data_IF_053123249937
#
_entry.id   IF_053123249937
#
_cell.length_a   1.000
_cell.length_b   1.000
_cell.length_c   1.000
_cell.angle_alpha   90.00
_cell.angle_beta   90.00
_cell.angle_gamma   90.00
#
_symmetry.space_group_name_H-M   'P 1'
#
loop_
_entity.id
_entity.type
_entity.pdbx_description
1 polymer ?
#
# COMPACT_ATOMS: atom_id res chain seq x y z
N UNK A 1 -24.53 -9.61 -5.74
CA UNK A 1 -24.63 -9.39 -3.91
C UNK A 1 -24.35 -8.27 -3.97
N UNK A 2 -25.25 -7.14 -2.89
CA UNK A 2 -25.19 -5.81 -2.72
C UNK A 2 -23.84 -5.80 -0.81
N UNK A 3 -24.62 -6.63 -0.19
CA UNK A 3 -23.87 -7.09 0.93
C UNK A 3 -23.87 -8.01 1.86
N UNK A 4 -23.06 -8.64 2.59
CA UNK A 4 -23.59 -9.64 3.33
C UNK A 4 -23.04 -9.35 4.76
N UNK A 5 -24.21 -9.37 5.58
CA UNK A 5 -24.10 -8.90 7.34
C UNK A 5 -24.05 -10.23 8.02
N UNK A 6 -23.01 -9.97 8.96
CA UNK A 6 -23.14 -11.29 9.65
C UNK A 6 -23.35 -10.63 11.49
N UNK A 7 -24.16 -11.18 12.11
CA UNK A 7 -24.79 -11.00 13.23
C UNK A 7 -24.65 -12.78 14.24
N UNK A 8 -23.29 -12.02 15.09
CA UNK A 8 -22.78 -13.22 15.79
C UNK A 8 -22.89 -12.61 17.37
N UNK A 9 -23.68 -13.51 18.30
CA UNK A 9 -23.65 -13.16 19.50
C UNK A 9 -23.03 -13.21 20.24
N UNK A 10 -21.61 -13.40 19.98
CA UNK A 10 -19.86 -14.01 20.11
C UNK A 10 -19.28 -13.45 19.71
N UNK A 11 -18.39 -12.29 19.94
CA UNK A 11 -16.67 -11.85 19.53
C UNK A 11 -16.02 -12.99 19.73
N UNK A 12 -14.73 -13.31 19.20
CA UNK A 12 -13.77 -13.79 19.63
C UNK A 12 -13.56 -15.38 20.67
N UNK A 13 -14.78 -15.92 19.95
CA UNK A 13 -15.29 -17.47 20.17
C UNK A 13 -14.70 -18.02 19.45
N UNK A 14 -13.28 -18.04 18.71
CA UNK A 14 -12.80 -19.61 18.18
C UNK A 14 -12.34 -20.54 18.87
N UNK A 15 -12.67 -21.24 18.68
CA UNK A 15 -11.77 -22.37 19.71
C UNK A 15 -10.04 -22.40 19.52
N UNK A 16 -9.25 -22.17 20.92
CA UNK A 16 -7.92 -22.26 20.91
C UNK A 16 -7.56 -23.64 21.57
N UNK A 17 -6.74 -24.52 20.20
CA UNK A 17 -6.37 -25.54 21.08
C UNK A 17 -5.74 -25.80 22.57
N UNK A 18 -4.68 -24.68 22.70
CA UNK A 18 -4.33 -24.38 23.56
C UNK A 18 -4.01 -22.83 24.37
N UNK A 19 -5.28 -22.55 24.96
CA UNK A 19 -5.68 -20.88 25.27
C UNK A 19 -4.69 -20.49 26.36
N UNK A 20 -3.80 -21.54 27.18
CA UNK A 20 -2.79 -20.07 27.89
C UNK A 20 -1.29 -20.53 27.38
N UNK A 21 -0.89 -21.42 26.26
CA UNK A 21 -0.24 -21.02 25.60
C UNK A 21 0.23 -20.32 24.46
N UNK A 22 -1.31 -19.89 24.08
CA UNK A 22 -1.66 -18.80 23.18
C UNK A 22 -2.01 -17.11 23.34
N UNK A 23 -1.92 -17.20 24.84
CA UNK A 23 -2.35 -16.10 25.46
C UNK A 23 -1.22 -15.91 26.03
N UNK A 24 0.10 -16.55 26.47
CA UNK A 24 1.64 -16.55 26.26
C UNK A 24 1.78 -15.68 25.49
N UNK A 25 2.06 -16.31 24.33
CA UNK A 25 2.79 -15.90 23.10
C UNK A 25 2.46 -14.16 22.49
N UNK A 26 1.08 -14.19 22.62
CA UNK A 26 0.07 -13.19 22.35
C UNK A 26 0.24 -12.01 22.96
N UNK A 27 0.54 -12.33 24.13
CA UNK A 27 0.95 -11.31 25.07
C UNK A 27 2.44 -10.59 25.18
N UNK A 28 3.02 -12.18 24.80
CA UNK A 28 4.92 -11.50 24.06
C UNK A 28 4.78 -10.50 23.06
N UNK A 29 4.06 -11.36 21.87
CA UNK A 29 3.77 -10.59 20.67
C UNK A 29 3.40 -9.25 20.55
N UNK A 30 2.26 -9.07 21.36
CA UNK A 30 1.66 -7.71 21.71
C UNK A 30 2.90 -6.55 21.81
N UNK A 31 4.05 -7.39 23.27
CA UNK A 31 5.13 -6.20 23.67
C UNK A 31 6.09 -6.36 22.51
N UNK A 32 6.51 -7.43 21.83
CA UNK A 32 7.20 -6.94 20.39
C UNK A 32 6.66 -5.80 19.43
N UNK A 33 5.37 -5.70 19.41
CA UNK A 33 4.74 -4.40 18.90
C UNK A 33 5.06 -3.20 19.58
N UNK A 34 4.46 -3.19 20.41
CA UNK A 34 4.45 -1.75 21.32
C UNK A 34 6.21 -1.26 21.46
N UNK A 35 6.65 -2.11 21.94
CA UNK A 35 8.37 -2.00 22.03
C UNK A 35 8.68 -1.35 20.86
N UNK A 36 8.53 -1.44 19.42
CA UNK A 36 9.06 -1.17 18.02
C UNK A 36 8.81 0.22 17.78
N UNK A 37 9.21 0.64 17.45
CA UNK A 37 9.49 2.54 17.53
C UNK A 37 8.06 2.90 16.41
N UNK A 38 8.26 2.06 15.17
CA UNK A 38 7.10 2.27 14.04
C UNK A 38 5.80 1.88 14.47
N UNK A 39 5.92 0.56 15.40
CA UNK A 39 4.53 0.32 15.41
C UNK A 39 3.78 0.35 17.04
N UNK A 40 4.52 1.05 17.69
CA UNK A 40 4.65 1.32 18.99
C UNK A 40 4.51 3.06 18.56
N UNK A 41 4.73 3.40 18.03
CA UNK A 41 5.31 5.51 18.45
C UNK A 41 4.40 5.78 17.27
N UNK A 42 5.23 6.05 15.77
CA UNK A 42 4.71 5.96 14.75
C UNK A 42 3.44 6.33 14.05
N UNK A 43 3.17 4.72 13.75
CA UNK A 43 1.70 4.46 13.33
C UNK A 43 0.99 5.08 14.07
N UNK A 44 0.93 4.65 15.56
CA UNK A 44 0.06 5.36 16.44
C UNK A 44 -0.19 6.93 16.65
N UNK A 45 0.75 7.58 16.32
CA UNK A 45 0.65 9.08 16.98
C UNK A 45 0.14 9.93 15.39
N UNK A 46 0.66 9.35 14.36
CA UNK A 46 0.27 9.93 12.73
C UNK A 46 -0.09 9.03 11.65
N UNK A 47 -1.30 7.43 12.00
CA UNK A 47 -1.25 6.41 10.97
C UNK A 47 -0.27 6.30 10.36
N UNK A 48 -0.78 5.58 9.06
CA UNK A 48 -0.01 5.17 7.67
C UNK A 48 0.79 6.66 7.13
N UNK A 49 0.27 7.78 7.20
CA UNK A 49 0.20 9.14 6.34
C UNK A 49 1.63 9.58 7.36
N UNK A 50 2.29 9.30 8.28
CA UNK A 50 3.67 9.63 8.62
C UNK A 50 4.41 9.36 7.30
N UNK A 51 4.58 8.11 6.45
CA UNK A 51 5.16 8.46 5.88
C UNK A 51 5.27 9.68 4.57
N UNK A 52 4.18 10.07 4.22
CA UNK A 52 4.03 11.47 3.87
C UNK A 52 5.43 12.01 3.14
N UNK A 53 6.31 13.05 4.47
CA UNK A 53 7.29 13.51 5.09
C UNK A 53 8.80 12.73 4.46
N UNK A 54 8.60 11.43 5.23
CA UNK A 54 9.95 10.52 4.89
C UNK A 54 10.08 9.92 3.80
N UNK A 55 8.82 9.76 2.63
CA UNK A 55 8.68 9.05 0.92
C UNK A 55 9.22 10.49 0.30
N UNK A 56 8.90 11.86 0.82
CA UNK A 56 9.05 12.34 -0.28
C UNK A 56 10.50 13.74 0.43
N UNK A 57 11.17 13.24 1.49
CA UNK A 57 12.85 13.91 1.74
C UNK A 57 13.37 12.42 0.67
N UNK A 58 12.94 11.58 1.13
CA UNK A 58 13.99 9.94 0.41
C UNK A 58 13.22 10.29 -1.60
N UNK A 59 12.93 11.43 -1.86
CA UNK A 59 12.87 11.66 -3.23
C UNK A 59 12.20 10.27 -4.36
N UNK A 60 11.20 9.55 -3.48
CA UNK A 60 10.46 8.88 -4.42
C UNK A 60 9.02 8.67 -4.35
N UNK A 61 8.46 9.83 -3.69
CA UNK A 61 6.88 10.21 -3.38
C UNK A 61 6.83 10.55 -5.24
N UNK A 62 5.70 9.82 -5.83
CA UNK A 62 5.61 10.37 -7.08
C UNK A 62 4.25 11.64 -7.31
N UNK A 63 4.78 12.09 -7.87
CA UNK A 63 4.07 13.57 -8.06
C UNK A 63 3.90 13.74 -9.44
N UNK A 64 2.94 14.34 -9.90
CA UNK A 64 2.49 14.57 -10.95
C UNK A 64 2.42 13.53 -11.90
N UNK A 65 1.39 12.58 -11.40
CA UNK A 65 1.64 11.44 -12.59
C UNK A 65 2.66 10.70 -13.13
N UNK A 66 3.72 10.51 -11.78
CA UNK A 66 5.22 9.75 -11.59
C UNK A 66 6.04 10.79 -12.43
N UNK A 67 6.10 12.05 -12.58
CA UNK A 67 6.73 12.96 -13.23
C UNK A 67 8.10 13.36 -12.39
N UNK A 68 7.91 13.71 -11.21
CA UNK A 68 8.79 13.41 -9.96
C UNK A 68 8.49 13.02 -9.03
N UNK A 69 9.84 12.69 -7.82
CA UNK A 69 9.74 12.24 -6.68
C UNK A 69 9.83 13.19 -5.44
N UNK A 70 9.00 14.29 -5.99
CA UNK A 70 9.06 15.20 -4.14
C UNK A 70 7.66 16.37 -5.06
N UNK A 71 7.38 16.12 -4.20
CA UNK A 71 6.30 17.52 -4.01
C UNK A 71 6.91 18.54 -3.26
N UNK A 72 6.37 19.93 -3.31
CA UNK A 72 6.99 20.74 -2.49
C UNK A 72 5.37 21.14 -1.37
N UNK A 73 4.55 20.83 -1.19
CA UNK A 73 3.52 20.45 -0.24
C UNK A 73 3.21 19.49 0.49
N UNK A 74 4.29 18.61 0.20
CA UNK A 74 3.97 17.54 0.93
C UNK A 74 3.69 17.50 2.46
N UNK A 75 4.18 18.18 2.92
CA UNK A 75 3.72 18.88 4.92
C UNK A 75 2.33 19.35 4.60
N UNK A 76 2.19 19.66 3.60
CA UNK A 76 0.18 20.35 4.03
C UNK A 76 -0.72 19.06 3.96
N UNK A 77 -0.24 17.59 3.58
CA UNK A 77 -1.01 16.46 3.58
C UNK A 77 -0.10 15.35 3.98
N UNK A 78 0.50 15.70 5.23
CA UNK A 78 1.27 14.85 5.62
C UNK A 78 0.62 14.01 7.38
N UNK A 79 0.81 12.85 7.29
CA UNK A 79 0.16 12.53 8.74
C UNK A 79 0.54 13.45 10.31
N UNK A 80 1.20 13.83 10.34
CA UNK A 80 1.41 15.02 11.44
C UNK A 80 0.36 15.92 11.09
N UNK A 81 0.01 16.51 10.05
CA UNK A 81 -0.72 17.88 9.53
C UNK A 81 -2.02 17.16 9.72
N UNK A 82 -2.74 15.88 9.69
CA UNK A 82 -3.63 15.40 9.47
C UNK A 82 -3.97 15.00 10.73
N UNK A 83 -2.97 14.53 11.84
CA UNK A 83 -3.56 14.37 13.26
C UNK A 83 -3.33 15.76 13.83
N UNK A 84 -2.69 16.63 13.12
CA UNK A 84 -3.33 18.34 14.52
C UNK A 84 -4.95 18.28 13.99
N UNK A 85 -4.56 18.41 12.49
CA UNK A 85 -6.04 19.44 11.97
C UNK A 85 -7.00 18.32 12.73
N UNK A 86 -7.40 16.66 12.67
CA UNK A 86 -8.20 15.90 12.91
C UNK A 86 -8.48 16.04 14.73
N UNK A 87 -7.30 16.49 15.18
CA UNK A 87 -7.42 16.49 16.76
C UNK A 87 -8.05 17.88 16.91
N UNK A 88 -7.75 19.28 15.93
CA UNK A 88 -8.86 20.34 16.90
C UNK A 88 -9.83 20.29 16.47
N UNK A 89 -10.09 19.54 15.29
CA UNK A 89 -11.66 19.55 14.44
C UNK A 89 -12.75 18.37 15.20
N UNK A 90 -11.83 17.85 16.45
CA UNK A 90 -12.61 16.70 17.71
C UNK A 90 -12.80 15.35 16.79
N UNK A 91 -12.14 15.17 15.95
CA UNK A 91 -11.82 13.74 15.21
C UNK A 91 -10.59 12.87 16.09
N UNK A 92 -10.00 12.20 15.90
CA UNK A 92 -8.97 11.15 16.39
C UNK A 92 -7.65 11.01 15.09
N UNK A 93 -6.69 11.41 15.73
CA UNK A 93 -5.32 11.03 15.03
C UNK A 93 -5.32 9.45 15.50
N UNK A 94 -5.95 8.88 15.87
CA UNK A 94 -5.58 7.11 16.25
C UNK A 94 -6.67 6.70 16.90
N UNK A 95 -6.87 5.09 16.07
CA UNK A 95 -8.00 4.62 16.73
C UNK A 95 -7.93 2.78 16.57
N UNK A 96 -8.24 2.01 16.73
CA UNK A 96 -8.47 0.76 16.10
C UNK A 96 -9.14 0.69 15.33
N UNK A 97 -8.91 -0.35 14.21
CA UNK A 97 -9.39 -0.77 12.87
C UNK A 97 -10.05 -1.97 13.39
N UNK A 98 -9.95 -3.04 14.27
CA UNK A 98 -10.60 -3.73 15.16
C UNK A 98 -10.69 -4.11 16.45
N UNK A 99 -11.28 -4.91 17.61
CA UNK A 99 -10.72 -4.95 18.57
C UNK A 99 -9.65 -5.57 18.44
N UNK A 100 -8.77 -5.58 19.37
CA UNK A 100 -7.38 -5.97 19.52
C UNK A 100 -6.01 -5.72 19.26
N UNK A 101 -6.35 -4.75 18.08
CA UNK A 101 -5.16 -4.29 17.67
C UNK A 101 -4.42 -3.11 18.69
N UNK A 102 -3.27 -3.50 18.39
CA UNK A 102 -2.70 -2.68 19.92
C UNK A 102 -1.77 -1.74 18.98
N UNK A 103 -1.75 -1.87 17.55
CA UNK A 103 -0.58 -0.12 17.25
C UNK A 103 -1.63 0.76 16.98
N UNK A 104 -3.37 0.74 16.49
CA UNK A 104 -4.04 1.94 16.46
C UNK A 104 -4.30 3.03 15.77
N UNK A 105 -3.41 2.28 14.53
CA UNK A 105 -2.71 3.60 13.18
C UNK A 105 -3.96 3.94 12.44
N UNK A 106 -5.32 4.29 12.80
CA UNK A 106 -6.35 4.33 12.06
C UNK A 106 -6.68 5.69 12.40
N UNK A 107 -7.59 6.66 11.67
CA UNK A 107 -7.76 7.98 11.71
C UNK A 107 -9.20 8.52 11.75
N UNK A 108 -9.78 9.73 12.39
CA UNK A 108 -11.25 10.07 11.80
C UNK A 108 -10.93 11.46 11.89
N UNK A 109 -11.01 11.93 10.29
CA UNK A 109 -11.17 13.66 9.96
C UNK A 109 -12.54 14.11 9.42
N UNK A 110 -12.28 15.10 10.85
CA UNK A 110 -13.78 15.85 9.90
C UNK A 110 -13.51 17.11 9.04
N UNK A 111 -14.41 17.25 8.41
CA UNK A 111 -14.27 18.29 7.26
C UNK A 111 -15.24 19.37 7.63
N UNK A 112 -15.28 20.62 7.46
CA UNK A 112 -15.48 22.04 7.69
C UNK A 112 -16.95 21.73 6.94
N UNK A 113 -17.53 20.98 5.82
CA UNK A 113 -18.96 21.02 5.60
C UNK A 113 -19.75 20.04 6.70
N UNK A 114 -19.39 19.50 7.54
CA UNK A 114 -19.70 18.56 8.61
C UNK A 114 -19.72 17.36 8.06
N UNK A 115 -19.43 17.08 7.11
CA UNK A 115 -18.68 15.05 6.76
C UNK A 115 -17.59 15.02 7.48
N UNK A 116 -17.53 13.63 7.95
CA UNK A 116 -16.13 12.90 8.11
C UNK A 116 -15.78 11.83 7.39
N UNK A 117 -14.81 11.75 7.04
CA UNK A 117 -14.04 10.76 6.51
C UNK A 117 -13.09 10.12 7.28
N UNK A 118 -12.63 8.81 7.21
CA UNK A 118 -12.05 7.98 7.87
C UNK A 118 -12.00 6.50 7.13
N UNK A 119 -10.36 6.06 7.54
CA UNK A 119 -9.35 6.53 7.76
C UNK A 119 -9.10 7.20 6.49
N UNK A 120 -8.09 8.24 6.36
CA UNK A 120 -7.14 8.90 4.94
C UNK A 120 -6.18 8.05 5.54
N UNK A 121 -5.68 6.92 5.03
CA UNK A 121 -4.33 6.20 4.94
C UNK A 121 -3.51 7.06 3.57
N UNK A 122 -2.22 6.90 3.86
CA UNK A 122 -1.04 7.73 2.82
C UNK A 122 -0.97 7.58 1.62
N UNK A 123 -1.44 6.28 0.98
CA UNK A 123 -1.82 6.00 -0.53
C UNK A 123 -3.14 6.75 -0.83
N UNK A 124 -4.07 7.07 -0.11
CA UNK A 124 -5.11 8.26 -0.16
C UNK A 124 -4.63 9.43 -0.09
N UNK A 125 -3.92 9.87 0.98
CA UNK A 125 -3.51 10.87 0.80
C UNK A 125 -2.19 11.36 -0.54
N UNK A 126 -1.46 10.60 -1.10
CA UNK A 126 -0.79 10.43 -1.81
C UNK A 126 -1.36 10.94 -3.30
N UNK A 127 -2.36 9.89 -3.78
CA UNK A 127 -3.03 9.50 -5.09
C UNK A 127 -3.87 10.85 -5.33
N UNK A 128 -4.38 11.37 -4.44
CA UNK A 128 -5.02 12.78 -4.04
C UNK A 128 -4.87 13.82 -4.05
N UNK A 129 -3.15 13.81 -3.16
CA UNK A 129 -2.50 15.08 -3.45
C UNK A 129 -1.52 14.72 -3.86
N UNK A 130 0.31 14.77 -3.83
CA UNK A 130 1.45 14.67 -4.36
C UNK A 130 1.24 14.24 -6.13
N UNK A 131 -0.08 13.65 -6.29
CA UNK A 131 -0.14 12.41 -7.84
C UNK A 131 -0.87 13.36 -8.47
N UNK A 132 -1.59 14.34 -7.97
CA UNK A 132 -2.31 15.32 -9.03
C UNK A 132 -1.98 16.72 -8.49
N UNK A 133 -0.87 17.00 -7.90
CA UNK A 133 -0.34 18.55 -7.84
C UNK A 133 -1.37 19.02 -6.63
N UNK A 134 -2.47 18.40 -5.21
CA UNK A 134 -3.10 18.82 -4.33
C UNK A 134 -2.52 18.97 -3.14
N UNK A 135 -2.46 20.49 -2.34
CA UNK A 135 -1.71 20.29 -1.63
C UNK A 135 -2.84 20.90 -0.20
N UNK A 136 -4.18 20.35 -0.17
CA UNK A 136 -4.83 20.98 0.77
C UNK A 136 -5.51 19.39 1.64
N UNK A 137 -5.54 19.48 2.44
CA UNK A 137 -6.23 17.94 3.23
C UNK A 137 -8.12 17.98 2.73
N UNK A 138 -8.29 18.91 3.16
CA UNK A 138 -9.77 18.83 2.90
C UNK A 138 -10.27 18.61 1.54
N UNK A 139 -9.61 18.88 0.56
CA UNK A 139 -9.91 17.85 -0.61
C UNK A 139 -9.16 16.66 -0.72
N UNK A 140 -8.26 16.28 -0.59
CA UNK A 140 -8.19 14.97 -0.08
C UNK A 140 -9.05 13.93 1.06
N UNK A 141 -9.38 14.48 1.57
CA UNK A 141 -10.70 14.11 2.30
C UNK A 141 -12.23 14.18 1.69
N UNK A 142 -12.10 14.92 0.79
CA UNK A 142 -13.37 14.77 0.22
C UNK A 142 -13.63 13.71 -0.91
N UNK A 143 -12.21 14.06 -1.55
CA UNK A 143 -11.90 12.80 -3.02
C UNK A 143 -12.02 11.60 -1.79
N UNK A 144 -11.21 11.04 -0.94
CA UNK A 144 -11.16 9.73 -0.10
C UNK A 144 -13.21 9.44 0.33
N UNK A 145 -14.07 10.71 0.77
CA UNK A 145 -15.14 10.48 1.18
C UNK A 145 -16.23 9.67 0.30
N UNK A 146 -16.17 10.30 -1.36
CA UNK A 146 -16.59 10.05 -2.17
C UNK A 146 -16.34 8.28 -2.61
N UNK A 147 -15.17 8.13 -2.60
CA UNK A 147 -14.45 6.90 -2.96
C UNK A 147 -14.98 6.32 -2.20
N UNK A 148 -15.04 6.26 -0.97
CA UNK A 148 -15.53 5.31 0.49
C UNK A 148 -17.67 4.85 0.03
N UNK A 149 -17.74 6.14 -0.18
CA UNK A 149 -19.52 6.04 -0.56
C UNK A 149 -19.79 5.53 -1.47
N UNK A 150 -18.95 5.36 -2.74
CA UNK A 150 -19.21 4.92 -4.07
C UNK A 150 -18.66 3.26 -3.99
N UNK A 151 -17.68 3.04 -3.41
CA UNK A 151 -16.90 1.86 -2.59
C UNK A 151 -15.80 1.78 -4.09
N UNK A 152 -14.81 2.61 -3.90
CA UNK A 152 -13.96 2.41 -5.08
C UNK A 152 -12.66 2.50 -4.88
N UNK A 153 -11.46 2.00 -5.38
CA UNK A 153 -10.51 2.10 -4.49
C UNK A 153 -9.52 3.48 -5.22
N UNK A 154 -8.90 3.97 -4.14
CA UNK A 154 -8.29 5.15 -4.09
C UNK A 154 -7.08 5.25 -4.99
N UNK A 155 -6.43 4.05 -4.94
CA UNK A 155 -4.96 4.26 -5.51
C UNK A 155 -5.38 4.49 -7.00
N UNK A 156 -6.18 3.49 -7.72
CA UNK A 156 -6.44 3.54 -9.43
C UNK A 156 -7.11 4.48 -9.52
N UNK A 157 -8.25 5.22 -8.54
CA UNK A 157 -9.01 6.28 -9.03
C UNK A 157 -8.15 7.62 -8.89
N UNK A 158 -6.87 7.32 -7.82
CA UNK A 158 -6.19 8.78 -8.10
C UNK A 158 -5.01 8.70 -9.30
N UNK A 159 -4.50 7.49 -9.47
CA UNK A 159 -3.92 6.99 -10.61
C UNK A 159 -4.69 7.56 -12.03
N UNK A 160 -5.90 7.23 -12.08
CA UNK A 160 -6.68 7.62 -13.56
C UNK A 160 -6.94 8.74 -13.44
N UNK A 161 -7.26 9.56 -12.56
CA UNK A 161 -7.67 10.80 -12.48
C UNK A 161 -6.25 11.80 -12.89
N UNK A 162 -5.18 10.89 -12.38
CA UNK A 162 -3.76 11.59 -12.75
C UNK A 162 -3.64 11.00 -15.00
N UNK A 163 -3.68 10.25 -14.93
CA UNK A 163 -3.51 9.84 -16.53
C UNK A 163 -4.87 11.24 -17.47
N UNK A 164 -5.74 11.05 -16.56
CA UNK A 164 -6.96 12.39 -17.38
C UNK A 164 -6.43 13.94 -17.03
N UNK A 165 -5.41 14.16 -15.95
CA UNK A 165 -4.64 15.50 -15.93
C UNK A 165 -3.49 15.40 -16.96
N UNK A 166 -2.72 13.96 -17.09
CA UNK A 166 -1.94 14.33 -17.88
C UNK A 166 -2.54 14.32 -19.60
N UNK A 167 -3.31 13.82 -19.89
CA UNK A 167 -4.63 14.35 -21.34
C UNK A 167 -5.22 15.35 -21.28
N UNK A 168 -5.10 16.72 -20.22
CA UNK A 168 -5.55 17.61 -20.92
C UNK A 168 -6.60 17.52 -20.35
N UNK A 169 -7.55 16.78 -20.06
CA UNK A 169 -8.75 16.51 -19.39
C UNK A 169 -9.34 17.49 -18.09
N UNK A 170 -8.27 17.79 -17.28
CA UNK A 170 -8.50 18.65 -16.20
C UNK A 170 -6.98 19.13 -16.18
N UNK A 171 -6.74 20.23 -15.64
CA UNK A 171 -5.36 21.03 -15.15
C UNK A 171 -4.92 20.19 -13.83
N UNK A 172 -3.80 19.66 -13.81
CA UNK A 172 -3.14 19.51 -12.36
C UNK A 172 -3.54 20.46 -11.24
N UNK A 173 -3.06 20.21 -10.04
CA UNK A 173 -3.90 21.16 -9.39
C UNK A 173 -5.68 21.72 -8.82
N UNK A 174 -6.27 21.37 -9.95
CA UNK A 174 -7.48 21.95 -9.72
C UNK A 174 -8.55 20.90 -9.00
N UNK A 175 -8.55 21.43 -7.59
CA UNK A 175 -9.47 20.32 -6.61
C UNK A 175 -10.43 20.52 -7.15
N UNK A 176 -11.20 21.65 -7.31
CA UNK A 176 -12.57 21.43 -8.05
C UNK A 176 -12.96 20.82 -9.13
N UNK A 177 -12.54 20.63 -10.53
CA UNK A 177 -12.23 19.42 -11.02
C UNK A 177 -12.03 18.01 -10.86
N UNK A 178 -11.46 18.00 -9.98
CA UNK A 178 -11.16 16.00 -9.43
C UNK A 178 -12.21 16.15 -8.86
N UNK A 179 -12.63 16.80 -7.60
CA UNK A 179 -14.36 16.61 -7.03
C UNK A 179 -15.22 16.03 -8.07
N UNK A 180 -15.40 17.44 -9.02
CA UNK A 180 -16.50 17.38 -9.68
C UNK A 180 -16.04 16.11 -10.75
N UNK A 181 -15.11 15.53 -11.34
CA UNK A 181 -15.37 14.75 -12.52
C UNK A 181 -15.34 12.80 -11.59
N UNK A 182 -14.43 12.79 -10.19
CA UNK A 182 -14.57 11.76 -9.33
C UNK A 182 -16.53 11.28 -8.93
N UNK A 183 -17.55 12.59 -8.61
CA UNK A 183 -18.85 12.30 -8.22
C UNK A 183 -19.56 12.00 -9.97
N UNK A 184 -19.07 12.11 -10.76
CA UNK A 184 -19.55 11.64 -12.12
C UNK A 184 -19.70 10.09 -11.55
N UNK A 185 -18.67 9.54 -11.31
CA UNK A 185 -18.60 8.05 -11.18
C UNK A 185 -20.26 7.21 -10.72
N UNK A 186 -20.17 7.99 -9.47
CA UNK A 186 -21.57 7.59 -8.83
C UNK A 186 -22.91 7.89 -9.88
N UNK A 187 -22.83 8.79 -10.73
CA UNK A 187 -23.64 9.16 -11.92
C UNK A 187 -23.55 8.25 -13.05
N UNK A 188 -22.54 8.07 -13.14
CA UNK A 188 -22.36 6.66 -14.03
C UNK A 188 -22.37 7.01 -15.83
N UNK A 189 -22.55 8.33 -15.71
CA UNK A 189 -21.62 9.00 -16.88
C UNK A 189 -20.73 8.48 -17.88
N UNK A 190 -20.44 9.27 -18.75
CA UNK A 190 -19.79 8.54 -19.93
C UNK A 190 -18.09 9.08 -18.93
N UNK A 191 -18.12 9.88 -18.86
CA UNK A 191 -16.39 10.24 -17.81
C UNK A 191 -16.24 9.44 -16.72
N UNK A 192 -17.58 9.22 -16.06
CA UNK A 192 -17.58 7.96 -14.63
C UNK A 192 -16.78 6.92 -14.86
N UNK A 193 -17.73 6.52 -16.11
CA UNK A 193 -17.12 5.24 -16.43
C UNK A 193 -15.68 4.97 -17.09
N UNK A 194 -15.21 5.83 -17.73
CA UNK A 194 -14.05 5.90 -17.80
C UNK A 194 -12.78 5.84 -16.69
N UNK A 195 -13.44 6.90 -15.55
CA UNK A 195 -12.95 6.38 -14.31
C UNK A 195 -12.97 5.44 -13.46
N UNK A 196 -13.96 5.06 -13.36
CA UNK A 196 -14.32 3.79 -12.98
C UNK A 196 -13.93 2.22 -13.39
N UNK A 197 -13.20 2.86 -14.87
CA UNK A 197 -12.65 1.87 -15.99
C UNK A 197 -11.06 1.55 -15.61
N UNK A 198 -10.36 2.36 -14.38
CA UNK A 198 -9.01 2.89 -14.07
C UNK A 198 -8.18 3.41 -15.36
N UNK A 199 -7.12 3.23 -14.65
CA UNK A 199 -5.96 4.36 -15.56
C UNK A 199 -5.12 3.40 -16.45
N UNK A 200 -5.21 2.17 -16.91
CA UNK A 200 -5.16 1.48 -18.42
C UNK A 200 -6.04 2.08 -19.26
N UNK A 201 -7.59 1.64 -18.84
CA UNK A 201 -8.68 2.15 -19.75
C UNK A 201 -8.62 3.70 -20.13
N UNK A 202 -8.05 4.66 -19.08
CA UNK A 202 -8.50 6.10 -19.33
C UNK A 202 -7.17 6.54 -20.91
N UNK A 203 -6.02 5.84 -20.48
CA UNK A 203 -4.70 5.92 -20.84
C UNK A 203 -4.98 5.66 -22.30
N UNK A 204 -5.39 4.44 -23.03
CA UNK A 204 -5.72 3.64 -23.84
C UNK A 204 -7.00 4.61 -24.66
N UNK A 205 -8.14 5.00 -23.78
CA UNK A 205 -8.93 6.33 -24.47
C UNK A 205 -8.73 7.48 -24.73
N UNK A 206 -7.33 8.06 -24.32
CA UNK A 206 -7.06 9.61 -24.27
C UNK A 206 -5.73 9.46 -24.70
N UNK A 207 -4.80 8.24 -25.48
CA UNK A 207 -3.83 8.34 -26.37
C UNK A 207 -2.77 8.70 -25.67
N UNK A 208 -2.86 8.51 -23.72
CA UNK A 208 -1.98 8.93 -22.96
C UNK A 208 -0.68 7.65 -22.55
N UNK A 209 0.69 7.80 -22.77
CA UNK A 209 1.75 6.84 -22.79
C UNK A 209 2.00 7.02 -21.32
N UNK A 210 1.95 7.85 -20.76
CA UNK A 210 2.32 7.70 -19.15
C UNK A 210 1.57 7.40 -17.94
N UNK A 211 1.02 5.88 -18.27
CA UNK A 211 0.05 4.75 -17.66
C UNK A 211 0.56 4.54 -16.60
N UNK A 212 0.49 4.93 -15.21
CA UNK A 212 1.54 3.86 -14.32
C UNK A 212 0.57 2.81 -13.66
N UNK A 213 0.52 1.51 -14.39
CA UNK A 213 -0.08 0.50 -14.02
C UNK A 213 0.32 -1.01 -14.71
N UNK A 214 0.64 -1.91 -13.50
CA UNK A 214 0.65 -2.97 -14.18
C UNK A 214 -0.40 -4.19 -14.01
N UNK A 215 -0.38 -5.14 -15.16
CA UNK A 215 -1.68 -5.51 -15.01
C UNK A 215 -2.85 -5.31 -15.39
N UNK A 216 -2.95 -3.89 -15.44
CA UNK A 216 -4.42 -3.39 -15.70
C UNK A 216 -4.58 -2.54 -14.41
N UNK A 217 -3.89 -2.56 -12.70
CA UNK A 217 -4.19 -2.32 -11.61
C UNK A 217 -2.70 -0.77 -11.11
N UNK A 218 -3.21 0.00 -11.06
CA UNK A 218 -2.60 1.57 -10.67
C UNK A 218 -1.43 1.40 -9.74
N UNK A 219 -0.31 1.68 -9.82
CA UNK A 219 1.03 2.00 -9.04
C UNK A 219 0.87 2.72 -8.13
N UNK A 220 1.42 2.03 -6.40
CA UNK A 220 1.38 3.10 -5.25
C UNK A 220 1.72 3.79 -5.20
N UNK A 221 2.23 4.67 -3.88
CA UNK A 221 3.00 5.52 -3.63
C UNK A 221 4.36 5.67 -3.67
N UNK A 222 5.11 4.83 -4.54
CA UNK A 222 6.45 4.83 -4.25
C UNK A 222 7.08 4.61 -5.54
N UNK A 223 7.95 5.49 -6.25
CA UNK A 223 8.28 5.48 -7.44
C UNK A 223 9.24 4.73 -7.55
N UNK A 224 9.15 3.50 -8.40
CA UNK A 224 10.14 2.13 -8.94
C UNK A 224 11.83 2.80 -9.07
N UNK A 225 11.75 4.18 -9.89
CA UNK A 225 12.97 4.33 -10.23
C UNK A 225 14.03 4.84 -9.46
N UNK A 226 13.64 5.00 -8.02
CA UNK A 226 13.99 5.37 -6.66
C UNK A 226 14.22 4.68 -5.63
N UNK A 227 12.99 3.85 -5.53
CA UNK A 227 12.18 2.38 -5.38
C UNK A 227 12.35 1.60 -5.56
N UNK A 228 13.52 1.13 -6.04
CA UNK A 228 14.27 -0.50 -7.28
C UNK A 228 13.08 -1.26 -6.81
N UNK A 229 13.24 -1.96 -4.98
CA UNK A 229 12.95 -3.21 -4.69
C UNK A 229 11.04 -3.44 -4.59
N UNK A 230 10.62 -2.38 -4.39
CA UNK A 230 9.39 -2.01 -5.26
C UNK A 230 9.03 -2.11 -6.37
N UNK A 231 9.60 -1.76 -7.13
CA UNK A 231 9.38 -1.82 -8.43
C UNK A 231 9.35 -3.06 -9.09
N UNK A 232 10.25 -3.71 -8.99
CA UNK A 232 10.12 -5.63 -8.93
C UNK A 232 8.97 -5.99 -8.24
N UNK A 233 8.65 -5.47 -6.96
CA UNK A 233 7.01 -6.27 -6.44
C UNK A 233 6.43 -6.15 -7.48
N UNK A 234 5.88 -4.41 -7.77
CA UNK A 234 4.49 -3.83 -8.72
C UNK A 234 4.89 -4.74 -10.18
N UNK A 235 6.22 -4.88 -10.72
CA UNK A 235 6.32 -5.96 -12.11
C UNK A 235 5.68 -7.45 -11.92
N UNK A 236 6.04 -7.92 -10.54
CA UNK A 236 6.26 -9.23 -10.53
C UNK A 236 4.78 -10.06 -9.62
N UNK A 237 4.04 -9.41 -8.90
CA UNK A 237 3.38 -10.00 -7.82
C UNK A 237 2.13 -10.02 -8.91
N UNK A 238 1.35 -11.82 -8.28
CA UNK A 238 0.53 -12.17 -9.12
C UNK A 238 -1.12 -11.01 -9.13
N UNK A 239 -0.94 -10.36 -8.26
CA UNK A 239 -2.23 -9.94 -8.00
C UNK A 239 -2.35 -8.27 -8.87
N UNK A 240 -1.14 -7.72 -9.24
CA UNK A 240 -0.91 -6.63 -9.91
C UNK A 240 -0.26 -5.72 -9.43
N UNK A 241 0.00 -4.16 -9.94
CA UNK A 241 0.70 -3.32 -8.67
C UNK A 241 0.44 -3.21 -6.98
N UNK A 242 1.05 -3.74 -6.66
CA UNK A 242 0.67 -4.09 -5.32
C UNK A 242 2.27 -3.54 -4.20
N UNK A 243 2.25 -2.99 -3.30
CA UNK A 243 3.18 -2.39 -2.81
C UNK A 243 2.85 -3.29 -1.46
N UNK A 244 1.86 -3.49 -1.06
CA UNK A 244 2.03 -4.31 0.26
C UNK A 244 2.51 -6.07 0.01
N UNK A 245 2.80 -6.80 -0.84
CA UNK A 245 3.04 -7.89 -1.24
C UNK A 245 4.08 -7.88 -1.79
N UNK A 246 5.08 -7.01 -1.52
CA UNK A 246 6.26 -7.06 -1.43
C UNK A 246 6.86 -5.77 -0.81
N UNK A 247 6.88 -5.69 0.45
CA UNK A 247 6.93 -4.17 0.87
C UNK A 247 8.46 -3.58 1.12
N UNK A 248 9.34 -3.36 0.32
CA UNK A 248 10.64 -3.04 0.34
C UNK A 248 10.96 -2.27 0.93
N UNK A 249 9.85 -0.80 1.14
CA UNK A 249 10.25 0.72 1.63
C UNK A 249 10.74 0.14 2.91
N UNK A 250 10.57 -1.17 3.69
CA UNK A 250 11.04 -1.21 4.96
C UNK A 250 12.50 -1.49 4.85
N UNK A 251 13.49 -1.79 3.88
CA UNK A 251 14.67 -1.91 4.11
C UNK A 251 15.09 -1.08 3.20
N UNK A 252 14.91 -0.27 2.23
CA UNK A 252 14.55 0.55 1.30
C UNK A 252 15.19 2.37 1.98
N UNK A 253 13.90 2.16 2.91
CA UNK A 253 14.04 3.50 2.94
C UNK A 253 13.88 3.96 4.58
N UNK A 254 13.12 2.65 5.51
CA UNK A 254 12.87 2.78 6.81
C UNK A 254 13.81 2.13 7.77
N UNK A 255 14.98 1.72 7.01
CA UNK A 255 15.79 0.71 7.53
C UNK A 255 15.39 -0.27 8.54
N UNK A 256 14.08 -0.90 8.38
CA UNK A 256 13.25 -2.25 9.25
C UNK A 256 13.78 -3.55 8.25
N UNK A 257 14.76 -4.20 8.94
CA UNK A 257 14.67 -5.37 8.03
C UNK A 257 15.86 -5.98 7.86
N UNK A 258 16.85 -4.66 7.94
CA UNK A 258 18.22 -4.21 7.15
C UNK A 258 18.26 -3.11 6.47
N UNK A 259 19.25 -2.84 5.46
CA UNK A 259 19.22 -1.54 4.80
C UNK A 259 19.86 -2.04 3.09
N UNK A 260 19.02 -1.80 2.32
CA UNK A 260 19.41 -1.70 1.03
C UNK A 260 18.91 -0.40 0.14
N UNK A 261 20.14 -0.02 -0.74
CA UNK A 261 19.99 0.88 -1.25
C UNK A 261 19.25 0.99 -2.31
N UNK A 262 18.12 2.06 -2.29
CA UNK A 262 16.86 1.74 -3.11
C UNK A 262 16.88 2.28 -4.66
N UNK A 263 18.05 3.28 -4.96
CA UNK A 263 18.96 3.26 -5.87
C UNK A 263 19.63 2.93 -7.03
N UNK A 264 20.06 1.69 -6.07
CA UNK A 264 21.03 0.77 -6.78
C UNK A 264 19.95 -0.45 -7.02
N UNK A 265 20.76 -1.28 -7.93
CA UNK A 265 19.83 -2.73 -8.52
C UNK A 265 19.90 -3.59 -7.68
N UNK A 266 21.14 -3.68 -7.20
CA UNK A 266 21.91 -4.77 -6.28
C UNK A 266 21.18 -5.19 -5.17
N UNK A 267 20.89 -6.19 -4.86
CA UNK A 267 19.91 -7.00 -4.03
C UNK A 267 18.52 -6.61 -4.16
N UNK A 268 18.00 -5.76 -5.21
CA UNK A 268 16.26 -5.36 -5.03
C UNK A 268 15.70 -6.62 -5.50
N UNK A 269 15.73 -7.50 -6.31
CA UNK A 269 15.35 -9.17 -6.73
C UNK A 269 14.97 -9.69 -5.38
N UNK A 270 16.05 -9.99 -4.98
CA UNK A 270 16.03 -10.91 -3.49
C UNK A 270 15.28 -10.37 -2.86
N UNK A 271 15.57 -8.95 -2.42
CA UNK A 271 14.67 -8.47 -1.23
C UNK A 271 13.33 -8.14 -1.44
N UNK A 272 13.21 -8.15 -2.73
CA UNK A 272 11.05 -8.39 -3.21
C UNK A 272 10.51 -9.76 -2.90
N UNK A 273 11.54 -10.76 -3.86
CA UNK A 273 11.25 -12.43 -3.75
C UNK A 273 11.03 -12.76 -2.14
N UNK A 274 11.82 -12.39 -1.04
CA UNK A 274 11.95 -12.41 0.26
C UNK A 274 10.58 -12.18 0.54
N UNK A 275 10.14 -10.86 0.65
CA UNK A 275 9.28 -9.86 1.06
C UNK A 275 7.62 -10.35 0.79
N UNK A 276 7.59 -10.77 -0.44
CA UNK A 276 6.44 -11.48 -1.06
C UNK A 276 6.36 -13.17 -0.50
N UNK A 277 7.25 -13.53 -0.42
CA UNK A 277 7.14 -14.99 0.42
C UNK A 277 6.95 -14.56 1.84
N UNK A 278 7.19 -13.74 2.25
CA UNK A 278 6.95 -13.74 3.86
C UNK A 278 5.61 -12.56 4.00
N UNK A 279 5.30 -12.34 3.03
CA UNK A 279 3.70 -11.53 2.91
C UNK A 279 2.59 -12.55 2.65
N UNK A 280 2.82 -13.10 1.50
CA UNK A 280 2.03 -14.48 1.03
C UNK A 280 1.75 -15.14 2.82
N UNK A 281 2.80 -15.59 3.26
CA UNK A 281 2.31 -16.00 4.55
C UNK A 281 1.64 -15.64 5.79
N UNK A 282 1.74 -14.28 5.73
CA UNK A 282 1.31 -13.56 6.64
C UNK A 282 0.06 -12.97 6.58
N UNK A 283 -0.28 -13.16 4.98
CA UNK A 283 -1.75 -12.51 5.49
C UNK A 283 -2.65 -14.26 5.29
N UNK A 284 -1.80 -15.39 5.20
CA UNK A 284 -2.76 -16.49 5.33
C UNK A 284 -3.18 -16.74 6.66
N UNK A 285 -2.44 -15.55 7.75
CA UNK A 285 -2.71 -16.14 9.68
C UNK A 285 -4.18 -15.04 10.02
N UNK A 286 -4.00 -14.22 8.89
CA UNK A 286 -5.25 -13.04 9.20
C UNK A 286 -4.69 -11.97 10.32
N UNK A 287 -3.36 -11.76 10.34
CA UNK A 287 -2.42 -10.64 10.90
C UNK A 287 -2.41 -9.53 9.93
N UNK A 288 -2.42 -8.71 10.99
CA UNK A 288 -2.20 -7.48 9.65
C UNK A 288 -0.81 -7.69 9.36
N UNK A 289 -0.68 -6.82 8.44
CA UNK A 289 0.98 -6.49 7.04
C UNK A 289 1.29 -5.69 8.22
N UNK A 290 1.28 -4.74 8.97
CA UNK A 290 1.96 -3.67 9.76
C UNK A 290 2.77 -4.71 10.96
N UNK A 291 2.33 -5.87 11.41
CA UNK A 291 3.42 -6.58 12.16
C UNK A 291 4.72 -6.66 11.80
N UNK A 292 4.85 -6.72 10.77
CA UNK A 292 6.06 -7.49 9.44
C UNK A 292 7.34 -6.09 9.87
N UNK A 293 6.99 -4.90 10.60
CA UNK A 293 7.99 -3.89 10.67
C UNK A 293 8.55 -4.47 12.47
N UNK A 294 7.89 -4.51 13.00
CA UNK A 294 8.32 -5.56 14.61
C UNK A 294 8.90 -6.79 14.27
N UNK A 295 8.37 -7.48 13.60
CA UNK A 295 9.06 -9.23 13.04
C UNK A 295 10.47 -9.36 12.32
N UNK A 296 10.69 -8.76 11.75
CA UNK A 296 11.82 -8.00 10.69
C UNK A 296 12.55 -7.85 11.65
N UNK A 297 13.08 -6.57 12.53
CA UNK A 297 13.47 -6.08 13.43
C UNK A 297 13.95 -7.06 14.93
N UNK A 298 12.94 -7.66 14.97
CA UNK A 298 12.70 -8.77 16.05
C UNK A 298 13.64 -10.13 15.82
N UNK A 299 14.16 -10.96 16.20
CA UNK A 299 14.74 -12.36 16.05
C UNK A 299 13.61 -13.64 16.62
N UNK A 300 12.92 -12.87 17.38
CA UNK A 300 11.65 -13.78 18.44
C UNK A 300 10.34 -13.04 17.88
N UNK A 301 10.25 -12.52 16.98
CA UNK A 301 9.14 -11.97 16.37
C UNK A 301 8.72 -13.34 15.45
N UNK A 302 8.90 -13.44 14.57
CA UNK A 302 8.27 -14.99 13.51
C UNK A 302 8.51 -16.13 14.94
N UNK A 303 9.43 -16.38 15.35
CA UNK A 303 9.09 -17.27 16.20
C UNK A 303 7.73 -17.24 17.15
N UNK A 304 7.64 -16.09 17.46
CA UNK A 304 6.45 -15.92 18.14
C UNK A 304 5.06 -16.32 17.96
N UNK A 305 5.11 -15.65 16.84
CA UNK A 305 4.34 -15.37 15.48
C UNK A 305 3.58 -17.01 15.35
N UNK A 306 4.69 -18.05 14.57
CA UNK A 306 4.53 -19.60 14.96
C UNK A 306 4.53 -20.00 16.02
N UNK A 307 4.40 -19.46 17.05
CA UNK A 307 4.04 -19.99 19.05
C UNK A 307 2.31 -19.91 18.59
N UNK A 308 1.88 -18.65 17.85
CA UNK A 308 0.82 -18.50 18.05
C UNK A 308 -0.31 -19.03 17.90
N UNK A 309 0.58 -19.97 16.02
CA UNK A 309 -0.57 -20.13 15.53
C UNK A 309 -0.38 -21.70 15.68
N UNK A 310 0.55 -22.59 16.63
CA UNK A 310 0.41 -23.70 16.73
C UNK A 310 0.01 -23.89 18.19
N UNK A 311 0.27 -23.09 19.12
CA UNK A 311 -1.02 -22.96 20.09
C UNK A 311 -2.53 -22.86 19.98
N UNK A 312 -3.11 -21.71 18.87
CA UNK A 312 -4.68 -21.55 18.03
C UNK A 312 -4.78 -23.13 17.83
N UNK A 313 -3.92 -23.84 16.51
CA UNK A 313 -4.63 -25.00 15.81
C UNK A 313 -4.20 -26.46 16.01
N UNK A 314 -3.19 -26.40 17.55
CA UNK A 314 -2.49 -27.78 17.99
C UNK A 314 -2.05 -28.11 17.12
N UNK A 315 -1.17 -27.39 16.15
CA UNK A 315 -0.12 -27.90 15.37
C UNK A 315 1.38 -27.57 15.51
N UNK A 316 2.49 -28.00 14.74
CA UNK A 316 4.13 -27.63 15.01
C UNK A 316 4.66 -27.52 14.06
N UNK A 317 4.40 -26.26 13.70
CA UNK A 317 4.60 -25.52 12.43
C UNK A 317 6.06 -25.30 12.85
N UNK A 318 7.19 -25.04 12.30
CA UNK A 318 8.39 -24.23 12.05
C UNK A 318 8.63 -23.34 11.07
N UNK A 319 9.60 -22.26 11.79
CA UNK A 319 10.04 -20.95 10.93
C UNK A 319 9.76 -21.14 9.26
N UNK A 320 10.73 -22.39 9.08
CA UNK A 320 11.09 -23.18 7.45
C UNK A 320 9.39 -23.28 6.95
N UNK A 321 8.45 -23.96 7.35
CA UNK A 321 7.33 -24.28 7.14
C UNK A 321 6.57 -23.01 6.58
N UNK A 322 6.74 -21.68 7.76
CA UNK A 322 5.68 -20.63 7.29
C UNK A 322 6.64 -20.02 5.57
N UNK A 323 7.98 -19.97 5.28
CA UNK A 323 8.34 -19.97 4.61
C UNK A 323 8.10 -20.61 3.06
N UNK A 324 8.17 -22.28 3.51
CA UNK A 324 7.60 -22.91 2.34
C UNK A 324 6.02 -22.34 2.05
N UNK A 325 5.22 -22.73 2.98
CA UNK A 325 3.80 -22.19 3.07
C UNK A 325 3.83 -20.52 1.95
N UNK A 326 4.87 -19.40 2.01
CA UNK A 326 4.63 -18.14 1.17
C UNK A 326 4.93 -18.73 -0.49
N UNK A 327 6.46 -19.68 -0.24
CA UNK A 327 6.68 -19.89 -1.37
C UNK A 327 5.38 -20.91 -2.33
N UNK A 328 5.02 -21.61 -1.67
CA UNK A 328 3.36 -22.20 -2.60
C UNK A 328 2.45 -21.75 -3.06
N UNK A 329 2.10 -20.37 -1.64
CA UNK A 329 0.90 -19.90 -2.33
C UNK A 329 1.18 -18.93 -3.42
N UNK A 330 2.55 -18.43 -3.75
CA UNK A 330 2.53 -17.90 -4.88
C UNK A 330 2.56 -18.60 -6.12
N UNK A 331 3.41 -19.76 -5.87
CA UNK A 331 3.28 -20.94 -6.92
C UNK A 331 1.95 -21.33 -7.20
N UNK A 332 1.02 -21.35 -6.49
CA UNK A 332 -0.27 -21.44 -6.98
C UNK A 332 -0.92 -20.29 -7.45
N UNK A 333 -0.87 -19.05 -6.98
CA UNK A 333 -1.78 -17.70 -7.70
C UNK A 333 -1.21 -17.62 -9.04
N UNK A 334 0.65 -17.77 -9.47
CA UNK A 334 0.75 -17.83 -10.55
C UNK A 334 0.53 -18.78 -11.11
N UNK A 335 0.06 -19.55 -11.09
CA UNK A 335 -0.36 -21.28 -12.08
C UNK A 335 -1.69 -20.94 -12.19
N UNK A 336 -2.74 -20.51 -11.47
CA UNK A 336 -3.58 -19.66 -11.58
C UNK A 336 -3.68 -18.45 -12.98
N UNK A 337 -2.71 -17.53 -12.61
CA UNK A 337 -2.61 -16.06 -13.44
C UNK A 337 -2.09 -17.05 -14.76
N UNK A 338 -1.31 -18.40 -15.18
CA UNK A 338 -0.57 -18.74 -16.27
C UNK A 338 -2.27 -19.42 -17.04
N UNK A 339 -2.92 -20.17 -16.21
CA UNK A 339 -3.87 -20.26 -16.86
C UNK A 339 -5.01 -19.76 -17.27
N UNK A 340 -5.17 -18.37 -16.81
CA UNK A 340 -5.62 -17.08 -16.88
C UNK A 340 -5.08 -16.34 -18.07
N UNK A 341 -3.93 -16.80 -18.69
CA UNK A 341 -2.99 -16.57 -20.20
C UNK A 341 -2.42 -15.35 -19.45
N UNK A 342 -1.62 -14.80 -18.30
CA UNK A 342 -1.03 -14.30 -18.40
C UNK A 342 0.63 -14.90 -18.65
N UNK A 343 1.72 -13.97 -19.24
CA UNK A 343 2.69 -14.53 -19.33
C UNK A 343 3.73 -13.38 -18.72
N UNK A 344 4.84 -14.23 -18.68
CA UNK A 344 6.05 -12.60 -18.50
C UNK A 344 6.42 -11.44 -19.47
N UNK A 345 5.79 -11.19 -20.06
CA UNK A 345 5.40 -10.14 -20.77
C UNK A 345 4.64 -9.09 -19.66
N UNK A 346 3.73 -9.33 -18.78
CA UNK A 346 2.61 -8.95 -17.66
C UNK A 346 3.52 -8.50 -16.38
N UNK A 347 4.90 -9.54 -16.14
CA UNK A 347 5.19 -9.06 -15.54
C UNK A 347 6.28 -7.85 -15.63
N UNK A 348 5.71 -6.67 -16.41
CA UNK A 348 6.83 -5.45 -16.83
C UNK A 348 5.97 -4.12 -16.24
N UNK A 349 7.13 -3.39 -15.89
CA UNK A 349 6.71 -1.85 -15.65
C UNK A 349 6.97 -1.55 -17.22
N UNK A 350 5.81 -0.05 -16.88
CA UNK A 350 5.53 1.06 -17.73
C UNK A 350 6.71 1.39 -18.45
N UNK A 351 7.28 1.67 -19.56
CA UNK A 351 8.47 1.72 -20.39
C UNK A 351 9.16 3.26 -19.79
N UNK A 352 7.99 3.82 -19.51
CA UNK A 352 8.51 5.50 -19.52
C UNK A 352 9.10 5.16 -17.95
N UNK A 353 9.25 4.47 -17.36
CA UNK A 353 9.74 4.10 -15.77
C UNK A 353 11.73 3.96 -16.17
N UNK A 354 11.67 3.18 -17.50
CA UNK A 354 13.12 2.77 -18.08
C UNK A 354 14.06 4.20 -19.05
N UNK A 355 12.83 5.13 -19.57
CA UNK A 355 13.26 5.84 -20.36
C UNK A 355 13.48 7.51 -19.39
N UNK A 356 12.73 7.42 -18.97
CA UNK A 356 12.72 9.07 -17.95
C UNK A 356 13.38 9.16 -16.94
N UNK A 357 14.47 10.32 -16.73
CA UNK A 357 14.74 10.21 -15.35
C UNK A 357 13.65 10.88 -14.28
N UNK A 358 14.02 10.61 -12.87
CA UNK A 358 13.60 11.00 -11.65
C UNK A 358 13.92 11.95 -11.30
N UNK A 359 13.94 13.38 -11.07
CA UNK A 359 14.48 14.27 -9.96
C UNK A 359 13.89 13.65 -8.70
N UNK A 360 14.63 13.32 -7.70
CA UNK A 360 16.19 14.33 -7.39
C UNK A 360 16.81 13.87 -7.52
N UNK A 361 17.34 12.47 -7.98
CA UNK A 361 17.87 11.30 -8.13
C UNK A 361 18.75 11.17 -9.07
N UNK A 362 18.03 11.56 -10.32
CA UNK A 362 18.52 11.55 -11.63
C UNK A 362 18.24 10.15 -12.06
N UNK A 363 17.86 9.01 -11.71
CA UNK A 363 17.57 7.48 -11.76
C UNK A 363 16.26 6.91 -12.84
N UNK A 364 16.60 5.41 -13.42
CA UNK A 364 15.94 5.05 -14.07
C UNK A 364 15.45 3.51 -13.37
N UNK A 365 14.35 2.86 -13.61
CA UNK A 365 14.02 1.38 -13.50
C UNK A 365 15.20 0.47 -14.76
N UNK A 366 16.09 0.06 -13.48
CA UNK A 366 17.11 -0.73 -14.62
C UNK A 366 17.58 -2.17 -14.42
N UNK A 367 16.77 -2.43 -13.56
CA UNK A 367 16.62 -4.02 -13.25
C UNK A 367 15.88 -4.56 -14.53
N UNK A 368 16.80 -5.78 -14.90
CA UNK A 368 16.08 -5.99 -16.92
C UNK A 368 15.19 -6.90 -16.56
N UNK A 369 14.72 -7.37 -17.54
CA UNK A 369 13.26 -8.52 -17.70
C UNK A 369 13.88 -9.78 -17.38
N UNK A 370 15.16 -10.33 -17.52
CA UNK A 370 15.59 -11.41 -17.50
C UNK A 370 15.84 -11.51 -15.85
N UNK A 371 16.33 -10.41 -15.20
CA UNK A 371 16.69 -10.60 -13.87
C UNK A 371 15.63 -10.46 -12.69
N UNK A 372 14.23 -9.94 -13.61
CA UNK A 372 12.32 -9.91 -13.27
C UNK A 372 12.11 -11.22 -13.54
N UNK A 373 12.57 -12.01 -14.82
CA UNK A 373 11.91 -13.47 -14.79
C UNK A 373 12.56 -14.46 -13.43
N UNK A 374 13.33 -14.12 -12.77
CA UNK A 374 14.12 -14.79 -12.12
C UNK A 374 13.22 -14.97 -10.69
N UNK A 375 12.56 -13.57 -10.41
CA UNK A 375 12.08 -13.41 -9.01
C UNK A 375 11.64 -14.88 -8.20
N UNK A 376 10.80 -15.75 -8.91
CA UNK A 376 9.88 -16.90 -8.36
C UNK A 376 10.43 -17.76 -8.69
N UNK A 377 11.81 -18.04 -9.01
CA UNK A 377 13.24 -19.37 -9.30
C UNK A 377 13.23 -20.04 -8.55
N UNK A 378 12.35 -20.65 -7.42
CA UNK A 378 12.66 -21.18 -6.10
C UNK A 378 11.56 -22.44 -6.17
#
# INVERSE_FOLDING_TARGET
>A
LKAIVIDCPKTFDAPVADPERFKAAAKKFAKILLDHPVCGQGLPAYGTNVLMNIINEAGTIPTRNFRFGRFDKAAEVSGEKLAEVATARGGKATHACHPGCVMRCSNVYPMPNGKVCAPIEYETAWCFGPNLEIGDLDTVAMLNYICNDVGLDTIDVGCTLGVLMEAGVMPFGDSQAAIAALEEVAQGTPLGRVIGGGPTNAGKLYGVTRVPAVKGQGIPAYDPRSCKGNGVTYATTPMGADHTAGYAVTANILNVGGTVDPTKKEGQVELSRNLQVATAAVDSTGLCLFVAFAVLDNPEGLPTVVEMLNAQYGINLTVDDVIALGQNILKVEREFNKAAGFTKADDRLPEFFQIEDLPPHHTKFDITDDELDEVFNF
#
